data_IF_351910685221
#
_entry.id   IF_351910685221
#
_cell.length_a   1.000
_cell.length_b   1.000
_cell.length_c   1.000
_cell.angle_alpha   90.00
_cell.angle_beta   90.00
_cell.angle_gamma   90.00
#
_symmetry.space_group_name_H-M   'P 1'
#
loop_
_entity.id
_entity.type
_entity.pdbx_description
1 polymer ?
#
# COMPACT_ATOMS: atom_id res chain seq x y z
N UNK A 1 -3.46 11.84 50.40
CA UNK A 1 -3.99 11.97 48.94
C UNK A 1 -3.74 10.59 48.53
N UNK A 2 -4.46 10.11 48.20
CA UNK A 2 -4.38 8.42 47.20
C UNK A 2 -4.17 8.43 46.36
N UNK A 3 -2.96 7.40 46.18
CA UNK A 3 -2.59 7.19 45.08
C UNK A 3 -3.65 7.33 43.70
N UNK A 4 -4.65 6.20 43.62
CA UNK A 4 -6.02 7.05 43.36
C UNK A 4 -5.99 7.75 42.55
N UNK A 5 -6.68 8.94 43.07
CA UNK A 5 -6.70 10.52 42.66
C UNK A 5 -5.48 10.91 41.85
N UNK A 6 -4.28 10.53 42.33
CA UNK A 6 -3.06 11.28 41.15
C UNK A 6 -2.91 10.32 39.71
N UNK A 7 -3.52 9.14 39.84
CA UNK A 7 -3.65 8.48 38.68
C UNK A 7 -5.10 9.26 37.34
N UNK A 8 -5.79 9.13 38.05
CA UNK A 8 -7.25 10.10 37.48
C UNK A 8 -7.00 11.49 37.51
N UNK A 9 -6.12 11.94 37.83
CA UNK A 9 -5.64 13.44 37.69
C UNK A 9 -4.77 13.93 36.09
N UNK A 10 -3.99 12.30 36.19
CA UNK A 10 -2.89 12.27 35.25
C UNK A 10 -3.54 11.42 33.84
N UNK A 11 -4.98 11.17 34.48
CA UNK A 11 -5.64 10.66 32.78
C UNK A 11 -6.56 11.98 32.24
N UNK A 12 -6.60 12.68 33.03
CA UNK A 12 -7.63 13.79 32.67
C UNK A 12 -7.08 14.79 32.15
N UNK A 13 -5.72 15.42 32.41
CA UNK A 13 -4.81 16.64 32.06
C UNK A 13 -3.40 16.14 31.90
N UNK A 14 -3.43 15.41 30.96
CA UNK A 14 -2.00 15.75 30.47
C UNK A 14 -2.22 16.31 28.80
N UNK A 15 -0.51 16.93 28.72
CA UNK A 15 -0.52 17.99 27.73
C UNK A 15 -0.17 17.05 26.30
N UNK A 16 -0.20 15.86 26.70
CA UNK A 16 0.57 14.86 25.54
C UNK A 16 -1.25 13.91 24.62
N UNK A 17 -2.47 14.83 25.39
CA UNK A 17 -3.40 14.03 24.93
C UNK A 17 -4.63 14.97 24.53
N UNK A 18 -5.42 14.71 23.93
CA UNK A 18 -6.19 16.20 23.30
C UNK A 18 -7.91 15.19 23.30
N UNK A 19 -8.77 15.93 24.08
CA UNK A 19 -9.98 15.31 23.58
C UNK A 19 -10.71 15.59 22.35
N UNK A 20 -11.02 14.83 21.68
CA UNK A 20 -11.39 15.36 20.02
C UNK A 20 -12.76 14.69 19.97
N UNK A 21 -13.92 15.91 19.69
CA UNK A 21 -15.16 15.13 19.63
C UNK A 21 -15.90 14.58 18.48
N UNK A 22 -15.76 13.51 17.89
CA UNK A 22 -15.96 12.60 17.04
C UNK A 22 -17.39 12.64 16.54
N UNK A 23 -18.17 12.98 15.45
CA UNK A 23 -19.16 12.69 15.42
C UNK A 23 -19.77 11.70 15.33
N UNK A 24 -20.46 11.26 15.84
CA UNK A 24 -21.03 9.31 16.05
C UNK A 24 -20.44 8.43 16.93
N UNK A 25 -19.64 9.15 17.74
CA UNK A 25 -18.70 7.80 18.68
C UNK A 25 -18.28 9.17 20.19
N UNK A 26 -17.99 8.14 20.54
CA UNK A 26 -18.10 8.56 22.25
C UNK A 26 -16.55 9.59 22.19
N UNK A 27 -16.53 10.40 22.75
CA UNK A 27 -15.85 11.23 23.60
C UNK A 27 -14.14 10.51 23.91
N UNK A 28 -13.48 10.26 22.79
CA UNK A 28 -11.95 9.43 23.18
C UNK A 28 -11.03 10.51 23.38
N UNK A 29 -10.16 10.05 23.66
CA UNK A 29 -8.84 10.93 24.45
C UNK A 29 -7.53 10.10 23.30
N UNK A 30 -7.48 10.99 22.41
CA UNK A 30 -6.87 11.10 21.49
C UNK A 30 -5.27 11.67 21.61
N UNK A 31 -3.73 11.07 21.43
CA UNK A 31 -2.99 11.63 20.92
C UNK A 31 -2.88 12.97 20.18
N UNK A 32 -2.31 14.30 21.00
CA UNK A 32 -2.55 15.40 20.27
C UNK A 32 -2.01 15.71 18.71
N UNK A 33 -1.51 14.77 18.41
CA UNK A 33 -1.23 15.16 16.78
C UNK A 33 -1.56 13.94 16.46
N UNK A 34 -2.69 13.64 16.37
CA UNK A 34 -3.49 12.36 16.01
C UNK A 34 -4.72 12.88 15.10
N UNK A 35 -4.87 13.41 13.58
CA UNK A 35 -6.05 13.81 13.07
C UNK A 35 -7.17 12.58 13.51
N UNK A 36 -8.45 13.67 12.81
CA UNK A 36 -9.60 13.35 13.46
C UNK A 36 -9.85 12.10 12.02
N UNK A 37 -10.24 10.62 12.07
CA UNK A 37 -10.44 9.63 11.62
C UNK A 37 -12.11 10.36 10.46
N UNK A 38 -11.50 10.77 9.38
CA UNK A 38 -12.78 11.24 8.54
C UNK A 38 -13.34 10.25 8.14
N UNK A 39 -12.30 9.16 7.26
CA UNK A 39 -13.30 8.04 6.37
C UNK A 39 -12.10 6.78 7.31
N UNK A 40 -12.83 5.51 7.10
CA UNK A 40 -12.12 4.14 6.92
C UNK A 40 -11.13 4.33 5.76
N UNK A 41 -9.80 3.94 6.20
CA UNK A 41 -8.85 3.49 5.16
C UNK A 41 -8.29 2.31 4.96
N UNK A 42 -8.14 2.21 4.02
CA UNK A 42 -7.79 0.27 3.74
C UNK A 42 -6.48 0.25 4.85
N UNK A 43 -5.55 1.01 5.32
CA UNK A 43 -4.62 0.47 6.22
C UNK A 43 -5.38 0.21 7.31
N UNK A 44 -6.74 0.86 7.91
CA UNK A 44 -7.19 0.33 9.48
C UNK A 44 -7.63 -1.12 9.45
N UNK A 45 -7.72 -1.54 8.30
CA UNK A 45 -8.37 -3.05 8.52
C UNK A 45 -6.78 -4.05 7.97
N UNK A 46 -5.93 -3.52 7.77
CA UNK A 46 -4.79 -3.88 7.59
C UNK A 46 -3.96 -4.49 6.11
N UNK A 47 -5.23 -3.33 4.65
CA UNK A 47 -4.31 -3.60 3.77
C UNK A 47 -3.23 -2.72 3.19
N UNK A 48 -2.24 -3.00 3.01
CA UNK A 48 -0.72 -1.95 2.97
C UNK A 48 -0.52 -1.57 1.80
N UNK A 49 -1.62 -1.97 0.46
CA UNK A 49 -1.30 -1.84 -0.77
C UNK A 49 -0.04 -2.26 -1.74
N UNK A 50 0.70 -2.54 -0.87
CA UNK A 50 2.03 -2.88 -1.21
C UNK A 50 2.46 -4.38 -1.16
N UNK A 51 2.51 -5.27 -2.40
CA UNK A 51 2.72 -6.22 -2.64
C UNK A 51 4.00 -6.82 -2.68
N UNK A 52 4.97 -6.05 -2.04
CA UNK A 52 6.28 -6.07 -1.34
C UNK A 52 7.35 -7.01 -2.38
N UNK A 53 8.12 -8.01 -2.33
CA UNK A 53 9.03 -8.97 -2.68
C UNK A 53 7.42 -10.22 -3.51
N UNK A 54 7.04 -10.61 -2.88
CA UNK A 54 5.84 -11.29 -3.78
C UNK A 54 5.16 -11.08 -4.50
N UNK A 55 5.23 -9.74 -4.99
CA UNK A 55 3.90 -9.06 -6.09
C UNK A 55 5.44 -9.06 -7.15
N UNK A 56 6.68 -8.59 -7.02
CA UNK A 56 7.71 -8.91 -7.70
C UNK A 56 7.69 -9.86 -8.50
N UNK A 57 7.64 -11.22 -7.63
CA UNK A 57 8.23 -12.34 -8.15
C UNK A 57 6.93 -12.69 -9.02
N UNK A 58 5.70 -12.45 -8.37
CA UNK A 58 3.88 -12.84 -9.08
C UNK A 58 3.72 -12.51 -10.63
N UNK A 59 4.50 -10.91 -10.72
CA UNK A 59 4.91 -10.40 -12.11
C UNK A 59 5.51 -10.85 -12.74
N UNK A 60 6.85 -11.67 -12.50
CA UNK A 60 7.66 -12.12 -13.58
C UNK A 60 7.32 -13.48 -14.20
N UNK A 61 6.23 -14.38 -13.05
CA UNK A 61 5.57 -15.32 -13.31
C UNK A 61 4.45 -15.05 -14.12
N UNK A 62 3.90 -14.28 -14.10
CA UNK A 62 2.67 -13.67 -15.32
C UNK A 62 3.46 -13.92 -16.23
N UNK A 63 4.84 -13.14 -16.71
CA UNK A 63 5.56 -12.60 -17.87
C UNK A 63 5.97 -14.14 -18.35
N UNK A 64 6.52 -15.23 -18.03
CA UNK A 64 6.72 -16.23 -18.11
C UNK A 64 5.73 -17.31 -18.83
N UNK A 65 4.54 -17.05 -17.95
CA UNK A 65 3.09 -17.83 -18.18
C UNK A 65 2.80 -17.22 -19.53
N UNK A 66 2.28 -15.91 -19.69
CA UNK A 66 2.19 -15.33 -21.43
C UNK A 66 3.26 -16.00 -22.33
N UNK A 67 4.42 -15.76 -22.29
CA UNK A 67 5.10 -16.01 -22.94
C UNK A 67 5.30 -17.88 -23.18
N UNK A 68 5.22 -18.30 -22.35
CA UNK A 68 5.09 -19.44 -22.40
C UNK A 68 3.63 -19.96 -23.89
N UNK A 69 2.58 -19.10 -23.74
CA UNK A 69 1.97 -19.38 -24.90
C UNK A 69 2.19 -19.06 -26.03
N UNK A 70 3.56 -18.27 -26.82
CA UNK A 70 4.27 -18.48 -27.61
C UNK A 70 4.48 -20.08 -28.32
N UNK A 71 4.44 -21.31 -27.66
CA UNK A 71 4.62 -22.41 -27.58
C UNK A 71 3.66 -23.28 -28.30
N UNK A 72 2.54 -23.15 -29.19
CA UNK A 72 1.38 -23.80 -28.95
C UNK A 72 1.21 -24.07 -30.94
N UNK A 73 -0.09 -24.58 -31.28
CA UNK A 73 -0.37 -24.71 -32.41
C UNK A 73 -1.04 -23.78 -33.14
N UNK A 74 -0.21 -22.52 -33.22
CA UNK A 74 -0.56 -21.04 -33.76
C UNK A 74 -0.65 -21.24 -35.13
N UNK A 75 -1.69 -21.07 -36.19
CA UNK A 75 -1.46 -21.29 -37.54
C UNK A 75 -1.25 -19.65 -37.82
N UNK A 76 -2.05 -18.99 -37.46
CA UNK A 76 -1.90 -17.61 -37.12
C UNK A 76 -0.69 -16.63 -36.32
N UNK A 77 -0.14 -15.77 -37.43
CA UNK A 77 0.81 -15.05 -36.46
C UNK A 77 0.23 -13.65 -36.08
N UNK A 78 -0.94 -13.49 -35.75
CA UNK A 78 -1.65 -12.87 -35.30
C UNK A 78 -1.56 -12.84 -33.38
N UNK A 79 -1.56 -13.87 -33.47
CA UNK A 79 -1.87 -14.41 -31.94
C UNK A 79 -0.84 -14.28 -31.22
N UNK A 80 0.80 -14.73 -31.73
CA UNK A 80 2.50 -14.32 -31.43
C UNK A 80 2.43 -12.61 -31.85
N UNK A 81 1.91 -12.13 -32.29
CA UNK A 81 2.29 -10.37 -32.46
C UNK A 81 1.64 -9.91 -31.05
N UNK A 82 0.08 -9.81 -30.85
CA UNK A 82 -0.40 -9.74 -29.58
C UNK A 82 0.32 -9.91 -28.24
N UNK A 83 0.68 -11.73 -27.88
CA UNK A 83 1.78 -12.03 -27.36
C UNK A 83 2.76 -11.63 -26.64
N UNK A 84 3.23 -11.16 -28.07
CA UNK A 84 4.94 -10.76 -27.99
C UNK A 84 4.54 -9.05 -27.46
N UNK A 85 3.57 -8.54 -27.76
CA UNK A 85 3.58 -6.92 -27.64
C UNK A 85 3.07 -6.68 -25.64
N UNK A 86 2.14 -7.86 -25.66
CA UNK A 86 1.90 -8.02 -24.02
C UNK A 86 3.35 -7.92 -23.27
N UNK A 87 3.68 -9.25 -23.71
CA UNK A 87 5.30 -9.75 -22.70
C UNK A 87 6.07 -8.38 -23.23
N UNK A 88 6.18 -7.94 -24.15
CA UNK A 88 7.12 -6.62 -24.45
C UNK A 88 7.00 -5.15 -23.44
N UNK A 89 5.63 -5.18 -23.74
CA UNK A 89 4.79 -3.84 -22.49
C UNK A 89 5.07 -4.25 -21.35
N UNK A 90 4.91 -5.24 -20.43
CA UNK A 90 4.92 -5.59 -19.01
C UNK A 90 6.51 -5.66 -18.53
N UNK A 91 7.28 -5.81 -19.41
CA UNK A 91 8.92 -5.87 -19.12
C UNK A 91 9.14 -4.72 -19.53
N UNK A 92 8.96 -4.04 -20.60
CA UNK A 92 9.30 -2.04 -20.54
C UNK A 92 8.87 -1.65 -19.04
N UNK A 93 7.67 -1.86 -18.48
CA UNK A 93 6.95 -1.54 -17.21
C UNK A 93 8.01 -2.02 -16.39
N UNK A 94 8.34 -2.97 -16.09
CA UNK A 94 9.66 -3.69 -14.86
C UNK A 94 10.79 -2.82 -15.15
N UNK A 95 10.84 -2.27 -16.16
CA UNK A 95 12.14 -1.81 -16.41
C UNK A 95 12.17 -0.35 -16.56
N UNK A 96 10.96 0.22 -16.63
CA UNK A 96 10.35 1.64 -16.28
C UNK A 96 10.74 1.68 -14.78
N UNK A 97 10.20 0.81 -13.67
CA UNK A 97 9.78 1.16 -12.61
C UNK A 97 11.46 0.35 -11.77
N UNK A 98 11.90 -0.16 -12.46
CA UNK A 98 13.71 -0.15 -11.54
C UNK A 98 14.42 1.10 -12.07
N UNK A 99 13.92 1.74 -13.42
CA UNK A 99 14.98 3.18 -13.40
C UNK A 99 14.21 3.97 -12.64
N UNK A 100 12.82 4.30 -12.21
CA UNK A 100 12.31 4.95 -11.45
C UNK A 100 12.60 4.78 -9.64
N UNK A 101 12.55 3.51 -9.64
CA UNK A 101 13.27 3.53 -8.21
C UNK A 101 14.49 3.97 -7.96
N UNK A 102 15.61 3.54 -8.73
CA UNK A 102 16.89 3.76 -8.96
C UNK A 102 17.20 5.46 -8.58
N UNK A 103 16.13 6.13 -9.08
CA UNK A 103 16.59 7.32 -9.62
C UNK A 103 15.29 8.25 -8.39
N UNK A 104 14.96 7.99 -7.63
CA UNK A 104 14.03 8.08 -6.64
C UNK A 104 14.61 9.43 -6.11
N UNK A 105 15.48 9.05 -4.78
CA UNK A 105 16.20 10.24 -4.32
C UNK A 105 16.84 11.62 -5.19
N UNK A 106 16.62 11.68 -6.35
CA UNK A 106 16.59 12.60 -7.20
C UNK A 106 15.33 13.73 -7.39
N UNK A 107 14.52 13.00 -7.23
CA UNK A 107 13.05 14.10 -7.00
C UNK A 107 12.70 14.69 -5.70
N UNK A 108 13.48 14.64 -4.65
CA UNK A 108 13.40 14.93 -3.32
C UNK A 108 13.93 16.73 -3.97
#
# INVERSE_FOLDING_TARGET
MSEQTHRERISTNSPATERVNQPGREEALVRHDAAPIEHERPEDWGWHGETGKWGRIASWIAILFIAAYLIGNHEGRVEDIWLIAVVGLMILLKVYDWFRRKNAWRSQ
#
